data_IF_270886215802
#
_entry.id   IF_270886215802
#
_cell.length_a   1.000
_cell.length_b   1.000
_cell.length_c   1.000
_cell.angle_alpha   90.00
_cell.angle_beta   90.00
_cell.angle_gamma   90.00
#
_symmetry.space_group_name_H-M   'P 1'
#
loop_
_entity.id
_entity.type
_entity.pdbx_description
1 polymer ?
#
# COMPACT_ATOMS: atom_id res chain seq x y z
N UNK A 1 -8.87 -2.94 21.41
CA UNK A 1 -7.36 -1.79 21.39
C UNK A 1 -7.23 -1.56 23.12
N UNK A 2 -8.45 -1.43 24.18
CA UNK A 2 -7.44 -1.43 25.35
C UNK A 2 -6.40 -1.90 26.05
N UNK A 3 -6.18 -3.26 25.76
CA UNK A 3 -5.26 -3.81 26.77
C UNK A 3 -3.54 -3.84 26.53
N UNK A 4 -2.94 -3.53 25.21
CA UNK A 4 -2.24 -2.98 25.34
C UNK A 4 -1.62 -1.44 25.72
N UNK A 5 -2.82 -1.09 26.06
CA UNK A 5 -2.57 0.41 26.63
C UNK A 5 -2.22 0.34 28.01
N UNK A 6 -3.50 -0.93 28.79
CA UNK A 6 -3.20 -1.44 30.07
C UNK A 6 -2.01 -1.63 29.98
N UNK A 7 -1.34 -2.95 29.32
CA UNK A 7 0.03 -3.00 29.54
C UNK A 7 1.12 -2.26 29.38
N UNK A 8 1.15 -1.49 28.64
CA UNK A 8 1.80 -0.19 28.58
C UNK A 8 2.26 0.54 29.78
N UNK A 9 1.15 1.04 30.41
CA UNK A 9 0.86 1.50 31.19
C UNK A 9 1.19 0.94 32.09
N UNK A 10 0.65 0.11 32.55
CA UNK A 10 1.57 -0.84 33.78
C UNK A 10 3.11 -1.04 33.99
N UNK A 11 3.64 -1.50 32.16
CA UNK A 11 4.71 -1.22 32.61
C UNK A 11 5.66 -0.39 32.44
N UNK A 12 5.10 0.40 32.50
CA UNK A 12 5.99 2.02 33.12
C UNK A 12 5.66 2.97 33.66
N UNK A 13 4.78 2.71 34.81
CA UNK A 13 4.08 3.08 35.97
C UNK A 13 2.70 4.07 35.70
N UNK A 14 2.45 4.24 34.71
CA UNK A 14 1.92 5.36 33.80
C UNK A 14 0.31 4.82 34.77
N UNK A 15 -0.83 5.66 34.40
CA UNK A 15 -2.12 5.51 34.15
C UNK A 15 -2.62 5.04 32.49
N UNK A 16 -3.47 4.59 32.11
CA UNK A 16 -3.85 4.02 31.40
C UNK A 16 -4.32 5.00 30.13
N UNK A 17 -4.81 6.13 30.90
CA UNK A 17 -5.12 7.74 30.16
C UNK A 17 -3.83 8.50 29.53
N UNK A 18 -2.87 7.94 29.99
CA UNK A 18 -1.34 8.51 29.48
C UNK A 18 -0.58 7.77 28.26
N UNK A 19 -1.26 6.75 27.85
CA UNK A 19 -0.79 6.05 26.56
C UNK A 19 -1.84 6.00 25.82
N UNK A 20 -1.53 6.74 24.64
CA UNK A 20 -2.48 6.43 23.29
C UNK A 20 -1.15 5.54 22.05
N UNK A 21 -2.26 4.97 21.86
CA UNK A 21 -1.68 3.96 20.70
C UNK A 21 -1.88 5.23 19.30
N UNK A 22 -0.90 5.51 18.47
CA UNK A 22 -1.14 6.60 17.56
C UNK A 22 -1.69 5.48 15.81
N UNK A 23 -1.03 4.50 16.26
CA UNK A 23 -1.12 3.67 15.11
C UNK A 23 -0.36 1.95 15.03
N UNK A 24 -0.45 1.50 13.90
CA UNK A 24 -0.28 -0.01 13.93
C UNK A 24 -0.22 0.00 12.24
N UNK A 25 1.20 -0.42 11.91
CA UNK A 25 1.40 -0.47 10.59
C UNK A 25 2.32 -1.61 10.37
N UNK A 26 2.00 -2.86 9.64
CA UNK A 26 2.76 -3.80 9.18
C UNK A 26 4.15 -3.78 8.95
N UNK A 27 5.52 -4.01 9.04
CA UNK A 27 7.07 -3.32 8.80
C UNK A 27 6.78 -4.21 7.25
N UNK A 28 6.97 -3.28 6.45
CA UNK A 28 7.15 -2.97 4.76
C UNK A 28 8.12 -4.52 4.25
N UNK A 29 9.41 -4.83 5.29
CA UNK A 29 10.71 -5.22 4.96
C UNK A 29 10.20 -6.63 5.84
N UNK A 30 9.24 -6.99 6.42
CA UNK A 30 9.28 -8.56 7.13
C UNK A 30 7.84 -8.42 7.52
N UNK A 31 6.85 -9.25 7.17
CA UNK A 31 6.05 -9.22 6.55
C UNK A 31 5.37 -10.07 8.50
N UNK A 32 6.33 -10.41 9.29
CA UNK A 32 6.07 -10.79 10.70
C UNK A 32 5.84 -9.70 11.56
N UNK A 33 6.31 -8.47 11.30
CA UNK A 33 6.21 -7.56 12.18
C UNK A 33 5.35 -6.25 12.37
N UNK A 34 4.80 -5.75 13.99
CA UNK A 34 4.14 -4.98 13.29
C UNK A 34 4.41 -3.94 14.20
N UNK A 35 4.68 -2.39 13.53
CA UNK A 35 5.26 -1.08 14.13
C UNK A 35 4.11 -0.90 14.60
N UNK A 36 4.23 -0.65 16.08
CA UNK A 36 3.33 -0.05 16.91
C UNK A 36 4.14 1.45 17.28
N UNK A 37 2.93 2.67 16.66
CA UNK A 37 3.42 4.06 16.97
C UNK A 37 2.55 4.40 18.65
N UNK A 38 3.08 4.09 19.89
CA UNK A 38 2.44 5.44 20.59
C UNK A 38 3.07 6.13 21.26
N UNK A 39 2.12 7.02 21.55
CA UNK A 39 2.32 8.34 22.22
C UNK A 39 2.37 8.08 23.83
N UNK A 40 3.58 8.85 24.80
CA UNK A 40 3.02 8.93 25.92
C UNK A 40 2.18 10.46 26.63
N UNK A 41 1.18 10.52 27.09
CA UNK A 41 0.85 11.62 27.44
C UNK A 41 0.80 12.34 28.73
N UNK A 42 1.91 13.08 29.17
CA UNK A 42 2.29 13.36 30.72
C UNK A 42 0.38 14.04 31.04
N UNK A 43 0.35 13.95 32.36
CA UNK A 43 -0.26 14.55 33.88
C UNK A 43 -0.54 16.04 33.68
N UNK A 44 1.05 16.62 33.32
CA UNK A 44 0.80 17.84 33.35
C UNK A 44 1.43 18.78 32.12
N UNK A 45 2.05 19.87 32.18
CA UNK A 45 2.63 20.49 30.95
C UNK A 45 3.64 19.20 29.52
N UNK A 46 4.31 18.81 30.67
CA UNK A 46 5.32 17.60 30.57
C UNK A 46 5.63 16.25 31.59
N UNK A 47 6.47 15.56 31.16
CA UNK A 47 6.96 14.27 32.26
C UNK A 47 8.30 15.33 32.82
N UNK A 48 8.31 14.92 34.25
CA UNK A 48 9.00 15.05 35.06
C UNK A 48 10.42 14.10 34.36
N UNK A 49 11.93 15.58 34.47
CA UNK A 49 12.91 14.99 33.51
C UNK A 49 13.46 13.44 34.09
N UNK A 50 12.84 12.90 35.46
CA UNK A 50 13.60 12.16 36.06
C UNK A 50 12.49 10.94 35.49
N UNK A 51 11.00 11.36 35.14
CA UNK A 51 10.30 10.30 34.90
C UNK A 51 10.30 9.93 33.62
N UNK A 52 10.97 11.17 32.77
CA UNK A 52 11.19 10.95 31.14
C UNK A 52 12.38 9.76 31.12
N UNK A 53 13.64 10.07 32.04
CA UNK A 53 14.63 9.25 31.67
C UNK A 53 14.30 7.87 32.06
N UNK A 54 13.43 7.83 33.31
CA UNK A 54 13.41 6.08 33.94
C UNK A 54 12.61 5.62 32.87
N UNK A 55 11.48 6.08 31.88
CA UNK A 55 10.74 5.51 31.32
C UNK A 55 11.72 5.47 30.06
N UNK A 56 12.51 6.38 29.26
CA UNK A 56 13.12 5.90 28.19
C UNK A 56 14.41 4.82 28.46
N UNK A 57 15.05 4.64 29.53
CA UNK A 57 15.81 3.56 30.23
C UNK A 57 15.14 2.08 29.98
N UNK A 58 13.94 2.27 30.72
CA UNK A 58 12.89 1.01 30.94
C UNK A 58 12.79 0.30 29.62
N UNK A 59 12.21 0.93 28.65
CA UNK A 59 12.06 0.56 26.85
C UNK A 59 13.20 0.48 26.48
N UNK A 60 14.51 1.06 26.66
CA UNK A 60 15.67 0.78 25.82
C UNK A 60 16.20 -0.58 26.25
N UNK A 61 16.01 -0.86 28.02
CA UNK A 61 16.10 -2.01 28.45
C UNK A 61 15.22 -3.28 28.05
N UNK A 62 13.81 -3.50 27.25
CA UNK A 62 13.33 -3.92 27.38
C UNK A 62 12.49 -4.47 28.47
N UNK A 63 12.40 -3.45 29.63
CA UNK A 63 11.96 -4.09 31.04
C UNK A 63 10.12 -3.79 30.97
N UNK A 64 9.53 -3.88 29.56
CA UNK A 64 8.16 -3.70 29.29
C UNK A 64 7.68 -5.11 29.52
N UNK A 65 6.75 -5.49 30.26
CA UNK A 65 6.44 -6.91 30.55
C UNK A 65 5.07 -6.99 29.53
N UNK A 66 5.05 -7.16 28.34
CA UNK A 66 3.65 -7.36 27.58
C UNK A 66 3.42 -8.97 27.76
N UNK A 67 2.20 -8.98 27.42
CA UNK A 67 1.76 -10.33 27.33
C UNK A 67 1.95 -11.15 26.09
N UNK A 68 3.35 -12.07 26.22
CA UNK A 68 3.85 -12.64 24.82
C UNK A 68 3.19 -13.62 24.29
N UNK A 69 1.61 -13.73 24.74
CA UNK A 69 0.54 -14.53 24.17
C UNK A 69 -0.11 -13.73 22.67
N UNK A 70 -0.41 -12.61 23.49
CA UNK A 70 -1.24 -11.45 22.77
C UNK A 70 -0.52 -10.61 21.68
N UNK A 71 0.45 -10.52 22.49
CA UNK A 71 1.60 -8.93 21.88
C UNK A 71 2.61 -9.68 21.26
N UNK A 72 3.18 -11.00 21.46
CA UNK A 72 4.71 -11.63 21.22
C UNK A 72 5.67 -10.83 21.74
N UNK A 73 6.63 -10.85 21.21
CA UNK A 73 8.37 -10.25 21.28
C UNK A 73 8.43 -8.49 20.68
N UNK A 74 8.41 -8.26 21.72
CA UNK A 74 8.71 -6.59 21.22
C UNK A 74 10.19 -5.77 21.01
N UNK A 75 10.79 -5.42 20.13
CA UNK A 75 11.83 -4.69 19.92
C UNK A 75 11.17 -2.72 19.83
N UNK A 76 12.28 -2.30 20.58
CA UNK A 76 12.46 -0.47 20.62
C UNK A 76 12.87 -0.04 19.82
N UNK A 77 12.28 0.55 19.12
CA UNK A 77 13.20 1.20 17.77
C UNK A 77 13.18 2.77 17.42
N UNK A 78 12.86 3.12 18.52
CA UNK A 78 13.15 5.03 18.54
C UNK A 78 12.33 5.43 19.69
N UNK A 79 13.01 6.16 20.23
CA UNK A 79 12.30 6.91 21.40
C UNK A 79 12.62 8.61 21.03
N UNK A 80 11.63 9.08 21.07
CA UNK A 80 11.62 10.81 20.54
C UNK A 80 11.32 11.51 22.28
N UNK A 81 12.02 12.19 23.02
CA UNK A 81 11.67 13.42 23.93
C UNK A 81 12.49 14.06 24.15
N UNK A 82 12.25 15.45 24.23
CA UNK A 82 12.84 16.18 24.36
C UNK A 82 13.82 16.65 25.89
N UNK A 83 14.98 16.12 25.69
CA UNK A 83 16.15 16.26 27.00
C UNK A 83 16.72 14.81 27.26
N UNK A 84 16.05 13.48 26.45
CA UNK A 84 16.28 12.49 26.93
C UNK A 84 17.36 11.85 25.53
N UNK A 85 18.66 11.45 25.73
CA UNK A 85 19.62 10.79 24.80
C UNK A 85 18.58 10.38 23.54
N UNK A 86 19.42 10.58 22.29
CA UNK A 86 18.78 9.51 21.71
C UNK A 86 19.31 8.14 21.55
N UNK A 87 18.07 7.20 21.26
CA UNK A 87 18.39 5.98 20.83
C UNK A 87 19.40 5.64 20.08
N UNK A 88 20.23 4.39 20.37
CA UNK A 88 21.20 4.43 19.12
C UNK A 88 20.62 3.59 18.22
N UNK A 89 21.36 3.92 16.78
CA UNK A 89 20.55 3.71 15.95
C UNK A 89 20.34 2.15 15.48
N UNK A 90 18.82 2.13 15.24
CA UNK A 90 18.55 0.82 14.98
C UNK A 90 18.97 0.54 13.63
N UNK A 91 19.64 -0.41 12.86
CA UNK A 91 20.31 -0.62 12.01
C UNK A 91 19.48 -0.18 10.21
N UNK A 92 20.02 1.19 10.02
CA UNK A 92 20.18 1.94 8.56
C UNK A 92 18.24 1.86 8.31
N UNK A 93 17.76 2.84 8.75
CA UNK A 93 16.80 3.13 7.96
C UNK A 93 16.70 5.32 7.81
N UNK A 94 17.87 5.78 7.11
CA UNK A 94 17.32 6.99 6.59
C UNK A 94 16.87 6.74 5.20
N UNK A 95 15.85 6.72 4.61
CA UNK A 95 15.74 7.82 3.14
C UNK A 95 15.41 9.24 3.65
N UNK A 96 16.34 9.86 2.75
CA UNK A 96 16.54 10.96 2.96
C UNK A 96 15.67 12.16 2.19
N UNK A 97 14.84 12.75 2.83
CA UNK A 97 14.20 14.10 2.31
C UNK A 97 15.24 15.30 1.32
N UNK A 98 14.65 15.71 0.38
CA UNK A 98 15.72 16.79 0.17
C UNK A 98 15.47 18.15 0.85
N UNK A 99 16.39 18.80 0.98
CA UNK A 99 17.31 19.43 1.82
C UNK A 99 17.95 20.14 1.26
N UNK A 100 17.99 21.39 0.52
CA UNK A 100 18.74 22.06 -0.49
C UNK A 100 20.25 22.08 -0.12
N UNK A 101 21.11 22.34 -1.05
CA UNK A 101 22.65 23.12 -1.18
C UNK A 101 23.41 23.43 0.37
N UNK A 102 24.29 22.73 0.53
CA UNK A 102 25.63 23.28 0.35
C UNK A 102 26.84 22.45 0.53
N UNK A 103 27.59 22.50 -0.28
CA UNK A 103 28.90 22.30 -0.36
C UNK A 103 29.64 20.71 -0.15
N UNK A 104 30.28 20.66 -1.43
CA UNK A 104 31.62 18.95 -1.38
C UNK A 104 30.52 17.56 -1.20
N UNK A 105 30.91 16.80 -2.30
CA UNK A 105 31.67 15.76 -2.19
C UNK A 105 33.18 15.70 -2.13
N UNK A 106 33.38 14.71 -1.94
CA UNK A 106 32.79 13.06 -2.44
C UNK A 106 33.56 11.94 -1.16
N UNK A 107 32.81 11.22 -0.80
CA UNK A 107 32.88 10.03 -0.59
C UNK A 107 32.14 8.93 -1.23
N UNK A 108 32.66 7.91 -2.51
CA UNK A 108 32.29 6.98 -3.29
C UNK A 108 33.01 6.26 -2.46
N UNK A 109 31.78 4.88 -2.20
CA UNK A 109 31.90 3.67 -1.44
C UNK A 109 30.85 2.89 -2.13
N UNK A 110 31.50 2.33 -3.32
CA UNK A 110 31.28 0.57 -3.80
C UNK A 110 30.61 -0.45 -2.97
N UNK A 111 29.60 -0.89 -2.65
CA UNK A 111 29.20 -1.85 -1.39
C UNK A 111 28.30 -3.06 -2.98
N UNK A 112 29.63 -4.16 -2.58
CA UNK A 112 29.03 -5.40 -3.37
C UNK A 112 27.75 -6.14 -2.81
N UNK A 113 27.48 -6.40 -4.21
CA UNK A 113 25.74 -7.20 -3.85
C UNK A 113 26.44 -8.52 -3.19
N UNK A 114 25.86 -8.51 -2.11
CA UNK A 114 25.75 -9.79 -1.08
C UNK A 114 24.75 -10.59 -1.80
N UNK A 115 24.82 -11.22 -2.87
CA UNK A 115 23.95 -12.55 -3.44
C UNK A 115 23.08 -12.98 -1.99
N UNK A 116 21.67 -12.61 -1.62
CA UNK A 116 21.03 -13.80 -0.49
C UNK A 116 21.45 -15.29 -0.79
N UNK A 117 22.13 -15.68 -0.42
CA UNK A 117 22.10 -17.31 -0.74
C UNK A 117 21.07 -18.15 -0.21
N UNK A 118 20.24 -18.28 -0.77
CA UNK A 118 19.07 -19.15 -0.86
C UNK A 118 19.73 -20.27 -0.41
N UNK A 119 19.20 -20.52 0.57
CA UNK A 119 19.64 -22.21 1.05
C UNK A 119 19.36 -23.13 0.45
N UNK A 120 20.10 -23.59 -0.10
CA UNK A 120 20.09 -24.48 -1.07
C UNK A 120 18.90 -25.88 -1.23
N UNK A 121 18.73 -26.04 0.14
CA UNK A 121 17.29 -26.55 0.78
C UNK A 121 16.23 -26.20 0.17
N UNK A 122 15.93 -24.41 0.24
CA UNK A 122 14.77 -24.21 -0.69
C UNK A 122 14.55 -24.21 -1.70
N UNK A 123 15.88 -23.85 -2.47
CA UNK A 123 15.79 -24.31 -3.73
C UNK A 123 15.20 -25.59 -4.60
N UNK A 124 16.06 -27.08 -3.52
CA UNK A 124 15.44 -27.94 -3.77
C UNK A 124 13.96 -27.89 -3.67
N UNK A 125 13.55 -28.03 -2.56
CA UNK A 125 11.71 -28.07 -2.24
C UNK A 125 11.44 -27.43 -3.33
N UNK A 126 11.59 -26.16 -4.02
CA UNK A 126 10.76 -25.98 -4.80
C UNK A 126 11.12 -26.00 -6.53
N UNK A 127 12.01 -26.82 -6.61
CA UNK A 127 12.10 -27.78 -7.89
C UNK A 127 11.87 -28.85 -7.52
N UNK A 128 11.93 -30.17 -6.49
CA UNK A 128 10.82 -30.94 -6.43
C UNK A 128 9.68 -31.04 -6.50
N UNK A 129 9.19 -30.22 -5.87
CA UNK A 129 7.51 -29.49 -5.64
C UNK A 129 6.88 -29.40 -7.41
N UNK A 130 7.70 -28.23 -7.93
CA UNK A 130 7.51 -28.17 -9.40
C UNK A 130 7.36 -29.51 -10.67
N UNK A 131 8.23 -30.30 -10.28
CA UNK A 131 8.26 -31.36 -11.02
C UNK A 131 6.94 -31.99 -10.64
N UNK A 132 7.25 -32.53 -9.39
CA UNK A 132 5.74 -33.67 -8.45
C UNK A 132 4.46 -33.43 -9.17
N UNK A 133 4.36 -31.53 -9.85
CA UNK A 133 3.31 -31.15 -9.71
C UNK A 133 3.04 -31.28 -11.45
N UNK A 134 4.35 -31.15 -12.58
CA UNK A 134 4.31 -31.81 -13.62
C UNK A 134 3.54 -32.59 -14.38
N UNK A 135 4.42 -33.50 -13.69
CA UNK A 135 4.02 -35.00 -13.75
C UNK A 135 2.42 -35.41 -13.55
N UNK A 136 2.27 -34.86 -12.42
CA UNK A 136 0.34 -34.89 -12.05
C UNK A 136 -0.58 -34.65 -13.55
N UNK A 137 0.03 -33.61 -13.81
CA UNK A 137 -0.29 -32.72 -14.84
C UNK A 137 -0.31 -33.26 -16.21
N UNK A 138 1.03 -34.13 -16.62
CA UNK A 138 0.97 -34.36 -17.83
C UNK A 138 0.23 -36.28 -17.86
N UNK A 139 0.01 -36.55 -16.71
CA UNK A 139 -0.75 -37.65 -16.39
C UNK A 139 -2.19 -37.68 -16.54
N UNK A 140 -2.83 -36.66 -15.90
CA UNK A 140 -3.97 -35.90 -16.05
C UNK A 140 -4.57 -35.64 -17.82
N UNK A 141 -3.74 -34.84 -18.18
CA UNK A 141 -3.54 -34.64 -19.92
C UNK A 141 -3.65 -36.21 -20.84
N UNK A 142 -2.64 -37.49 -20.43
CA UNK A 142 -2.25 -38.30 -20.71
C UNK A 142 -3.85 -39.37 -20.74
N UNK A 143 -4.39 -39.05 -19.85
CA UNK A 143 -5.78 -39.91 -19.65
C UNK A 143 -6.95 -39.38 -20.45
N UNK A 144 -6.94 -37.76 -20.33
CA UNK A 144 -8.03 -37.19 -21.04
C UNK A 144 -7.70 -37.27 -22.54
N UNK A 145 -6.21 -37.43 -23.11
CA UNK A 145 -6.03 -37.66 -24.67
C UNK A 145 -6.66 -39.38 -24.80
N UNK A 146 -6.44 -40.12 -23.93
CA UNK A 146 -7.04 -41.67 -24.28
C UNK A 146 -8.45 -41.66 -24.42
N UNK A 147 -9.43 -41.09 -23.07
CA UNK A 147 -10.28 -40.93 -23.18
C UNK A 147 -10.87 -39.75 -24.68
N UNK A 148 -10.54 -39.77 -24.70
CA UNK A 148 -11.20 -38.30 -26.37
C UNK A 148 -10.91 -39.43 -27.49
N UNK A 149 -9.52 -40.35 -27.57
CA UNK A 149 -9.62 -41.34 -28.57
C UNK A 149 -10.50 -42.28 -28.76
N UNK A 150 -10.56 -42.89 -27.40
CA UNK A 150 -11.76 -43.94 -27.20
C UNK A 150 -12.92 -43.32 -27.66
N UNK A 151 -13.76 -42.33 -27.45
CA UNK A 151 -14.57 -41.60 -27.53
C UNK A 151 -14.80 -41.52 -29.80
N UNK A 152 -13.95 -42.25 -29.93
CA UNK A 152 -14.52 -41.74 -31.63
C UNK A 152 -14.39 -43.29 -32.50
N UNK A 153 -15.66 -43.53 -32.28
CA UNK A 153 -16.60 -44.67 -33.25
C UNK A 153 -16.28 -44.39 -34.75
N UNK A 154 -15.73 -45.04 -35.48
CA UNK A 154 -16.11 -44.79 -37.02
C UNK A 154 -17.02 -45.34 -37.64
N UNK A 155 -17.86 -44.37 -38.66
CA UNK A 155 -18.89 -44.62 -38.99
C UNK A 155 -18.67 -44.50 -40.73
N UNK A 156 -18.73 -45.21 -41.17
CA UNK A 156 -19.23 -45.52 -43.46
C UNK A 156 -18.21 -44.81 -44.18
N UNK A 157 -17.92 -44.96 -45.74
CA UNK A 157 -17.81 -45.28 -46.78
C UNK A 157 -17.93 -43.95 -47.31
N UNK A 158 -16.90 -43.50 -48.70
CA UNK A 158 -16.64 -43.05 -49.56
C UNK A 158 -17.80 -42.69 -51.04
N UNK A 159 -17.17 -42.26 -52.23
CA UNK A 159 -16.36 -42.10 -52.65
C UNK A 159 -15.84 -41.00 -53.68
N UNK A 160 -14.52 -40.82 -54.09
CA UNK A 160 -14.07 -40.18 -55.08
C UNK A 160 -14.00 -38.89 -55.79
N UNK A 161 -12.92 -38.03 -55.68
CA UNK A 161 -11.81 -37.48 -56.77
C UNK A 161 -12.92 -36.33 -57.69
N UNK A 162 -12.48 -35.14 -57.93
CA UNK A 162 -10.94 -34.52 -57.51
C UNK A 162 -10.67 -32.73 -58.15
N UNK A 163 -9.78 -32.08 -57.80
CA UNK A 163 -9.37 -30.61 -58.40
C UNK A 163 -9.80 -29.43 -57.65
N UNK A 164 -9.15 -28.58 -57.39
CA UNK A 164 -8.08 -27.65 -58.14
C UNK A 164 -7.98 -26.71 -57.34
N UNK A 165 -6.66 -25.84 -57.28
CA UNK A 165 -6.25 -24.80 -58.16
C UNK A 165 -6.64 -23.13 -56.51
N UNK A 166 -6.01 -22.72 -55.75
CA UNK A 166 -5.43 -21.42 -55.86
C UNK A 166 -4.62 -21.21 -54.52
N UNK A 167 -3.29 -21.16 -54.48
CA UNK A 167 -2.39 -19.94 -54.91
C UNK A 167 -2.86 -18.19 -54.02
N UNK A 168 -2.52 -17.36 -53.14
CA UNK A 168 -0.68 -17.49 -53.10
C UNK A 168 -0.51 -16.00 -52.17
N UNK A 169 0.37 -15.84 -51.68
CA UNK A 169 1.50 -14.54 -51.03
C UNK A 169 0.22 -13.37 -50.64
N UNK A 170 0.34 -12.87 -49.54
CA UNK A 170 1.85 -12.29 -49.27
C UNK A 170 1.74 -11.53 -48.08
N UNK A 171 2.84 -11.25 -46.97
CA UNK A 171 4.01 -10.50 -46.60
C UNK A 171 3.39 -9.23 -45.51
N UNK A 172 4.06 -9.14 -44.77
CA UNK A 172 3.99 -7.40 -43.66
C UNK A 172 3.10 -7.38 -43.05
N UNK A 173 3.15 -7.19 -41.65
CA UNK A 173 4.27 -6.25 -41.48
C UNK A 173 4.61 -6.50 -39.56
N UNK A 174 5.51 -7.22 -39.16
CA UNK A 174 5.84 -6.25 -37.66
C UNK A 174 5.11 -4.98 -37.58
N UNK A 175 4.78 -4.69 -36.69
CA UNK A 175 4.61 -3.44 -35.87
C UNK A 175 4.68 -3.28 -33.88
N UNK A 176 6.21 -3.20 -34.02
CA UNK A 176 6.66 -2.78 -32.71
C UNK A 176 5.51 -1.79 -31.79
N UNK A 177 4.93 -2.18 -31.18
CA UNK A 177 4.29 -1.54 -30.52
C UNK A 177 5.00 -1.10 -29.06
N UNK A 178 5.61 0.09 -28.39
CA UNK A 178 6.32 0.28 -27.30
C UNK A 178 5.31 0.68 -26.85
N UNK A 179 4.69 -0.29 -25.23
CA UNK A 179 3.76 -0.27 -24.37
C UNK A 179 5.09 0.46 -23.77
N UNK A 180 4.74 1.73 -23.69
CA UNK A 180 5.00 2.65 -22.24
C UNK A 180 4.25 2.10 -21.15
N UNK A 181 4.67 1.65 -20.60
CA UNK A 181 4.00 1.44 -19.39
C UNK A 181 3.54 2.10 -18.21
N UNK A 182 2.58 3.15 -18.77
CA UNK A 182 2.39 4.07 -17.76
C UNK A 182 1.67 3.49 -16.43
N UNK A 183 1.89 3.72 -14.99
CA UNK A 183 0.99 3.20 -13.89
C UNK A 183 -0.05 2.93 -13.50
N UNK A 184 -0.62 4.61 -14.42
CA UNK A 184 -2.20 5.24 -14.22
C UNK A 184 -2.98 4.24 -14.72
N UNK A 185 -2.80 3.49 -16.13
CA UNK A 185 -3.10 2.52 -16.48
C UNK A 185 -3.38 1.54 -16.33
N UNK A 186 -2.75 0.44 -15.79
CA UNK A 186 -3.01 -0.52 -14.95
C UNK A 186 -3.84 -0.50 -13.77
N UNK A 187 -3.90 1.11 -12.80
CA UNK A 187 -4.90 0.91 -11.91
C UNK A 187 -6.92 1.29 -12.68
N UNK A 188 -6.66 2.20 -13.58
CA UNK A 188 -7.77 1.92 -14.01
C UNK A 188 -8.42 0.57 -14.95
N UNK A 189 -7.46 -0.11 -15.08
CA UNK A 189 -8.10 -1.46 -16.10
C UNK A 189 -8.24 -2.02 -14.70
N UNK A 190 -7.86 -2.05 -12.94
CA UNK A 190 -7.78 -2.43 -12.17
C UNK A 190 -9.57 -2.39 -11.68
N UNK A 191 -9.57 -1.01 -11.87
CA UNK A 191 -11.00 -0.78 -10.83
C UNK A 191 -11.78 -0.66 -12.00
N UNK A 192 -11.65 -1.24 -13.53
CA UNK A 192 -12.78 -1.51 -14.46
C UNK A 192 -14.02 -2.76 -14.25
N UNK A 193 -13.16 -3.51 -13.18
CA UNK A 193 -14.19 -4.69 -13.14
C UNK A 193 -15.19 -4.47 -12.20
N UNK A 194 -15.28 -3.14 -11.29
CA UNK A 194 -16.28 -3.61 -10.13
C UNK A 194 -16.80 -1.85 -9.49
N UNK A 195 -16.51 -1.04 -9.95
CA UNK A 195 -17.58 0.10 -9.68
C UNK A 195 -18.46 0.81 -10.81
N UNK A 196 -19.45 1.23 -10.02
CA UNK A 196 -20.24 1.96 -10.54
C UNK A 196 -19.50 3.19 -11.28
N UNK A 197 -19.62 3.65 -12.51
CA UNK A 197 -18.93 4.69 -13.23
C UNK A 197 -18.85 6.31 -12.08
N UNK A 198 -17.44 5.98 -11.62
CA UNK A 198 -17.42 7.03 -10.40
C UNK A 198 -16.67 8.26 -11.36
N UNK A 199 -17.37 9.64 -11.39
CA UNK A 199 -16.86 10.94 -12.08
C UNK A 199 -15.26 10.80 -11.58
N UNK A 200 -14.84 10.98 -12.98
CA UNK A 200 -13.02 11.33 -13.01
C UNK A 200 -13.08 12.67 -13.08
N UNK A 201 -12.37 13.37 -12.39
CA UNK A 201 -11.87 15.42 -12.82
C UNK A 201 -10.54 14.98 -13.14
N UNK A 202 -10.04 16.27 -13.46
CA UNK A 202 -9.26 16.30 -13.86
C UNK A 202 -8.24 17.34 -12.82
N UNK A 203 -6.76 17.09 -13.18
CA UNK A 203 -6.04 18.30 -11.79
C UNK A 203 -6.48 19.46 -11.86
N UNK A 204 -6.71 19.92 -13.04
CA UNK A 204 -6.77 21.14 -13.38
C UNK A 204 -8.16 22.31 -13.30
N UNK A 205 -9.04 20.87 -13.49
CA UNK A 205 -10.59 21.21 -12.65
C UNK A 205 -10.71 21.54 -11.04
N UNK A 206 -9.71 20.55 -10.27
CA UNK A 206 -9.21 21.02 -9.06
C UNK A 206 -8.27 21.75 -8.43
N UNK A 207 -7.61 21.80 -9.10
CA UNK A 207 -6.54 23.62 -9.07
C UNK A 207 -7.70 24.88 -8.54
N UNK A 208 -8.04 24.61 -9.81
CA UNK A 208 -9.37 25.68 -10.54
C UNK A 208 -10.31 25.87 -9.33
N UNK A 209 -10.61 24.88 -8.73
CA UNK A 209 -11.59 24.50 -7.57
C UNK A 209 -11.12 25.24 -5.52
N UNK A 210 -10.08 24.49 -5.97
CA UNK A 210 -9.30 25.09 -4.61
C UNK A 210 -8.73 25.94 -4.54
N UNK A 211 -8.63 26.81 -5.26
CA UNK A 211 -7.28 28.32 -5.61
C UNK A 211 -6.07 26.95 -5.87
N UNK A 212 -5.27 26.18 -6.52
CA UNK A 212 -4.44 25.83 -6.32
C UNK A 212 -3.70 25.01 -5.54
N UNK A 213 -5.03 24.64 -4.62
CA UNK A 213 -5.06 23.64 -3.14
C UNK A 213 -4.21 24.91 -2.35
N UNK A 214 -4.98 26.05 -1.90
CA UNK A 214 -4.15 27.07 -1.12
C UNK A 214 -4.51 26.79 0.26
N UNK A 215 -3.30 27.00 0.94
CA UNK A 215 -3.20 26.93 2.60
C UNK A 215 -4.95 27.57 2.83
N UNK A 216 -5.35 28.40 3.07
CA UNK A 216 -6.47 29.36 3.21
C UNK A 216 -7.73 28.48 3.10
N UNK A 217 -7.65 27.41 2.56
CA UNK A 217 -9.00 26.64 2.26
C UNK A 217 -9.20 25.08 2.46
N UNK A 218 -7.61 24.89 3.41
CA UNK A 218 -7.64 23.67 4.09
C UNK A 218 -9.19 23.39 5.20
N UNK A 219 -9.68 22.51 5.15
CA UNK A 219 -10.20 21.83 5.74
C UNK A 219 -10.09 20.92 7.18
N UNK A 220 -8.72 20.11 6.88
CA UNK A 220 -8.41 19.44 7.50
C UNK A 220 -6.97 18.66 6.81
N UNK A 221 -6.06 18.09 7.85
CA UNK A 221 -4.61 17.96 7.64
C UNK A 221 -4.50 16.33 8.38
N UNK A 222 -3.84 15.25 8.06
CA UNK A 222 -3.14 14.32 8.70
C UNK A 222 -2.66 13.29 8.11
N UNK A 223 -2.38 11.91 8.48
CA UNK A 223 -1.60 11.09 7.97
C UNK A 223 -2.79 10.50 6.69
N UNK A 224 -3.51 10.85 6.42
CA UNK A 224 -3.72 10.51 5.39
C UNK A 224 -4.36 11.55 4.02
N UNK A 225 -3.55 12.55 3.96
CA UNK A 225 -3.20 13.51 3.21
C UNK A 225 -4.26 14.86 3.50
N UNK A 226 -4.46 15.43 3.35
CA UNK A 226 -5.14 16.79 3.31
C UNK A 226 -6.60 17.39 2.38
N UNK A 227 -7.22 17.87 3.44
CA UNK A 227 -8.42 18.48 2.53
C UNK A 227 -8.29 19.31 2.95
N UNK A 228 -9.17 19.87 1.22
CA UNK A 228 -9.64 21.30 1.05
C UNK A 228 -10.48 21.53 0.83
N UNK A 229 -11.42 22.93 0.91
CA UNK A 229 -12.76 23.34 0.57
C UNK A 229 -12.43 23.77 -1.18
N UNK A 230 -13.46 23.33 -1.99
CA UNK A 230 -13.60 23.43 -3.21
C UNK A 230 -14.55 24.05 -3.65
N UNK A 231 -14.38 24.58 -4.58
CA UNK A 231 -15.98 25.41 -5.64
C UNK A 231 -15.95 24.76 -7.15
N UNK A 232 -16.40 23.99 -7.15
CA UNK A 232 -16.62 23.48 -8.49
C UNK A 232 -17.37 24.63 -9.48
N UNK A 233 -16.73 24.06 -10.73
CA UNK A 233 -17.49 25.32 -11.89
C UNK A 233 -18.65 25.24 -12.21
N UNK A 234 -19.78 24.73 -11.88
CA UNK A 234 -21.41 24.32 -11.42
C UNK A 234 -21.50 25.46 -10.47
N UNK A 235 -20.36 25.57 -9.35
CA UNK A 235 -21.06 26.36 -8.11
C UNK A 235 -21.00 25.40 -7.23
N UNK A 236 -20.91 23.93 -7.02
CA UNK A 236 -21.05 23.10 -5.89
C UNK A 236 -20.41 23.02 -5.48
N UNK A 237 -20.34 23.04 -3.98
CA UNK A 237 -19.34 23.19 -2.93
C UNK A 237 -18.47 21.60 -2.48
N UNK A 238 -17.33 21.10 -2.13
CA UNK A 238 -16.72 20.25 -2.33
C UNK A 238 -15.46 20.37 -1.58
N UNK A 239 -15.12 18.33 -1.13
CA UNK A 239 -14.13 18.67 0.21
C UNK A 239 -13.58 17.81 -1.03
N UNK A 240 -11.92 18.50 -0.94
CA UNK A 240 -11.35 17.77 -1.86
C UNK A 240 -9.99 16.88 -1.57
N UNK A 241 -10.02 15.73 -0.87
CA UNK A 241 -9.08 15.07 -0.38
C UNK A 241 -7.75 14.84 -1.47
N UNK A 242 -6.85 15.87 -0.89
CA UNK A 242 -5.64 15.67 -2.01
C UNK A 242 -4.24 14.27 -0.97
N UNK A 243 -4.29 13.25 -1.46
CA UNK A 243 -3.55 11.98 -0.65
C UNK A 243 -1.91 12.39 -1.15
N UNK A 244 -1.36 12.50 -0.01
CA UNK A 244 0.10 12.84 0.09
C UNK A 244 1.11 11.25 0.14
N UNK A 245 1.68 11.70 -0.57
CA UNK A 245 2.53 9.90 -0.81
C UNK A 245 3.26 9.46 -0.15
N UNK A 246 3.56 9.85 0.80
CA UNK A 246 4.88 9.53 1.40
C UNK A 246 4.95 7.99 1.76
N UNK A 247 4.11 6.99 1.28
CA UNK A 247 4.22 5.45 1.48
C UNK A 247 3.96 4.58 0.35
N UNK A 248 4.48 3.86 0.49
CA UNK A 248 3.98 2.73 -0.98
C UNK A 248 2.70 2.18 -1.20
N UNK A 249 1.74 2.40 0.08
CA UNK A 249 0.14 2.48 0.31
C UNK A 249 -0.64 3.23 -0.10
N UNK A 250 -0.42 4.70 -0.65
CA UNK A 250 -1.43 4.99 -1.45
C UNK A 250 -2.09 5.06 -2.12
N UNK A 251 -1.89 4.26 -2.96
CA UNK A 251 -2.86 3.95 -4.14
C UNK A 251 -3.73 2.78 -3.69
N UNK A 252 -3.22 1.78 -2.73
CA UNK A 252 -3.70 0.70 -2.09
C UNK A 252 -5.16 1.54 -1.35
N UNK A 253 -4.72 2.41 -0.38
CA UNK A 253 -5.95 2.79 0.36
C UNK A 253 -6.77 4.04 -0.77
N UNK A 254 -6.55 4.71 -1.42
CA UNK A 254 -7.26 5.16 -2.41
C UNK A 254 -8.09 4.04 -3.09
N UNK A 255 -7.72 2.99 -4.04
CA UNK A 255 -8.45 2.26 -4.57
C UNK A 255 -9.31 1.87 -2.93
N UNK A 256 -9.22 1.58 -1.75
CA UNK A 256 -9.98 0.56 -1.07
C UNK A 256 -10.73 1.75 -0.84
N UNK A 257 -10.96 3.33 -0.62
CA UNK A 257 -11.51 4.13 -0.31
C UNK A 257 -12.63 4.50 -1.50
N UNK A 258 -12.50 4.42 -2.92
CA UNK A 258 -13.10 4.36 -4.02
C UNK A 258 -13.95 3.33 -3.88
N UNK A 259 -13.06 2.01 -3.82
CA UNK A 259 -13.89 0.90 -3.75
C UNK A 259 -15.88 0.61 -2.72
N UNK A 260 -15.21 1.31 -1.69
CA UNK A 260 -16.18 1.16 -0.52
C UNK A 260 -17.10 2.40 -0.77
N UNK A 261 -16.95 3.17 -1.04
CA UNK A 261 -17.71 4.92 -1.51
C UNK A 261 -18.50 4.83 -2.64
N UNK A 262 -18.27 4.15 -3.64
CA UNK A 262 -18.43 3.97 -4.77
C UNK A 262 -19.80 2.98 -4.84
N UNK A 263 -19.82 1.85 -3.40
CA UNK A 263 -21.14 1.28 -3.22
C UNK A 263 -21.99 1.40 -2.42
N UNK A 264 -21.37 2.38 -1.60
CA UNK A 264 -22.72 2.27 -0.09
C UNK A 264 -22.62 3.93 -0.29
N UNK A 265 -24.20 3.77 -0.26
CA UNK A 265 -24.98 5.53 0.21
C UNK A 265 -25.41 4.74 1.01
N UNK A 266 -25.46 5.88 2.70
CA UNK A 266 -26.10 5.98 2.89
C UNK A 266 -26.20 7.60 3.77
N UNK A 267 -27.21 7.51 4.58
CA UNK A 267 -27.60 9.38 4.62
C UNK A 267 -26.69 9.52 5.75
N UNK A 268 -25.64 8.68 7.10
CA UNK A 268 -24.41 9.13 7.72
C UNK A 268 -23.27 8.94 7.32
N UNK A 269 -23.17 8.63 5.49
CA UNK A 269 -21.73 8.34 5.12
C UNK A 269 -21.77 9.35 4.26
N UNK A 270 -20.50 10.42 3.60
CA UNK A 270 -20.30 11.18 3.32
C UNK A 270 -20.05 10.71 1.80
N UNK A 271 -21.22 11.23 0.96
CA UNK A 271 -20.76 11.37 -0.53
C UNK A 271 -19.54 11.28 -1.45
N UNK A 272 -18.99 10.18 -2.03
CA UNK A 272 -18.15 10.51 -2.93
C UNK A 272 -18.82 10.84 -4.31
N UNK A 273 -18.28 12.52 -4.54
CA UNK A 273 -18.60 12.78 -5.65
C UNK A 273 -18.10 12.21 -7.03
N UNK A 274 -16.31 12.23 -6.58
CA UNK A 274 -15.69 11.78 -8.12
C UNK A 274 -13.88 11.57 -7.49
N UNK A 275 -13.29 11.09 -8.30
CA UNK A 275 -11.52 10.93 -8.11
C UNK A 275 -10.84 11.96 -9.01
N UNK A 276 -9.58 12.17 -9.41
CA UNK A 276 -8.51 12.61 -9.90
C UNK A 276 -7.22 11.38 -9.90
N UNK A 277 -7.46 10.93 -10.74
CA UNK A 277 -6.05 9.90 -10.90
C UNK A 277 -5.13 10.75 -12.27
N UNK A 278 -3.67 11.55 -11.41
CA UNK A 278 -2.92 12.30 -12.51
C UNK A 278 -1.94 11.78 -12.12
N UNK A 279 -1.05 11.03 -13.16
CA UNK A 279 0.64 10.85 -12.52
C UNK A 279 0.66 9.85 -11.59
N UNK A 280 1.47 10.36 -10.14
CA UNK A 280 1.20 10.41 -8.69
C UNK A 280 0.45 11.18 -8.40
N UNK A 281 -0.24 12.14 -8.48
CA UNK A 281 -1.82 12.43 -7.84
C UNK A 281 -2.68 11.99 -8.01
N UNK A 282 -3.31 11.69 -6.90
CA UNK A 282 -5.00 10.98 -6.25
C UNK A 282 -5.23 11.72 -5.66
N UNK A 283 -6.66 12.55 -6.03
CA UNK A 283 -7.41 12.77 -5.10
C UNK A 283 -9.32 12.62 -5.20
N UNK A 284 -9.67 12.90 -4.19
CA UNK A 284 -11.01 12.06 -3.51
C UNK A 284 -11.65 13.24 -3.58
N UNK A 285 -12.84 13.42 -4.08
CA UNK A 285 -14.08 14.72 -4.18
C UNK A 285 -15.05 14.03 -3.49
N UNK A 286 -15.71 14.91 -2.12
CA UNK A 286 -16.92 14.48 -1.40
C UNK A 286 -17.47 15.98 -1.56
N UNK A 287 -18.79 15.53 -1.30
CA UNK A 287 -19.58 17.13 -0.83
C UNK A 287 -19.22 17.20 0.35
N UNK A 288 -19.35 18.76 0.15
CA UNK A 288 -19.04 19.82 1.18
C UNK A 288 -19.84 19.21 2.92
N UNK A 289 -20.07 18.68 3.90
CA UNK A 289 -20.76 18.67 4.95
C UNK A 289 -20.97 19.99 5.81
N UNK A 290 -22.15 20.48 6.02
CA UNK A 290 -22.00 21.86 6.68
C UNK A 290 -21.93 21.80 8.08
N UNK A 291 -20.85 22.41 8.59
CA UNK A 291 -20.66 22.40 10.14
C UNK A 291 -19.71 21.17 10.59
N UNK A 292 -18.90 20.83 9.57
CA UNK A 292 -17.70 19.89 9.54
C UNK A 292 -17.55 18.53 10.70
#
# INVERSE_FOLDING_TARGET
>A
MNELEIEVAAGLYLQQSQVKIMGATADAQDQGRTLVEINLVPLGEKFDNTTAILTSDRLLHKRLSLNSTLFGTYDVVSISYPGVPPSPPYGNIFGSGPTGSTGDLPITANFVNKNQKMNIRIIAIIVLSAFVLLLVLAGAISVLIKWRKVRRPSNAVGPAFPSSLNKRSGIGSMLSSSITSSPSMSLISTMATCALPVKTFTLVELEKATSNFSSMRILGEGGFGRVYRGVMGDGSEVAVKLLTRDNQNGDREFIAEVEMLSRLHHRNLVKLVGICIEGRIRCLVYELVPNG
#
